data_IF_419845401334
#
_entry.id   IF_419845401334
#
_cell.length_a   1.000
_cell.length_b   1.000
_cell.length_c   1.000
_cell.angle_alpha   90.00
_cell.angle_beta   90.00
_cell.angle_gamma   90.00
#
_symmetry.space_group_name_H-M   'P 1'
#
loop_
_entity.id
_entity.type
_entity.pdbx_description
1 polymer ?
#
# COMPACT_ATOMS: atom_id res chain seq x y z
N UNK A 1 4.30 -18.71 9.00
CA UNK A 1 4.38 -17.37 8.19
C UNK A 1 4.34 -15.99 9.00
N UNK A 2 4.16 -16.13 10.31
CA UNK A 2 4.33 -14.81 10.78
C UNK A 2 5.58 -14.31 11.20
N UNK A 3 6.63 -15.47 11.08
CA UNK A 3 7.92 -15.21 10.91
C UNK A 3 8.55 -14.11 9.73
N UNK A 4 7.96 -14.49 8.32
CA UNK A 4 8.38 -13.71 7.60
C UNK A 4 7.70 -12.42 7.62
N UNK A 5 6.73 -12.03 7.76
CA UNK A 5 6.08 -10.63 8.06
C UNK A 5 6.90 -9.97 9.11
N UNK A 6 7.23 -10.23 10.35
CA UNK A 6 7.81 -9.73 11.27
C UNK A 6 9.59 -9.61 10.49
N UNK A 7 9.99 -10.26 9.68
CA UNK A 7 11.48 -9.98 8.90
C UNK A 7 10.93 -9.18 8.16
N UNK A 8 9.84 -9.04 7.63
CA UNK A 8 9.72 -8.22 6.48
C UNK A 8 9.68 -6.27 7.12
N UNK A 9 8.44 -6.70 8.26
CA UNK A 9 8.42 -5.44 8.73
C UNK A 9 9.58 -5.05 10.07
N UNK A 10 10.49 -6.08 10.16
CA UNK A 10 11.65 -4.94 10.69
C UNK A 10 12.85 -4.32 9.96
N UNK A 11 12.59 -4.81 8.65
CA UNK A 11 13.29 -4.45 7.41
C UNK A 11 12.39 -3.39 6.79
N UNK A 12 11.49 -3.46 6.65
CA UNK A 12 11.06 -1.96 6.18
C UNK A 12 10.67 -0.68 7.62
N UNK A 13 11.00 -1.42 8.82
CA UNK A 13 10.74 -0.55 9.83
C UNK A 13 12.42 0.47 10.21
N UNK A 14 13.31 -0.72 9.65
CA UNK A 14 14.70 0.11 9.94
C UNK A 14 14.64 0.28 8.23
N UNK A 15 14.91 0.40 7.33
CA UNK A 15 14.74 1.08 5.97
C UNK A 15 14.23 2.43 6.34
N UNK A 16 12.80 2.63 7.12
CA UNK A 16 12.49 3.96 7.70
C UNK A 16 12.57 4.51 8.89
N UNK A 17 13.39 3.85 9.39
CA UNK A 17 13.94 4.44 10.89
C UNK A 17 14.68 6.09 10.61
N UNK A 18 15.66 6.20 9.62
CA UNK A 18 16.17 7.41 9.45
C UNK A 18 14.95 8.69 8.89
N UNK A 19 13.87 8.26 8.46
CA UNK A 19 13.22 8.77 8.05
C UNK A 19 11.43 9.35 8.85
N UNK A 20 11.74 8.81 9.78
CA UNK A 20 10.36 8.76 11.01
C UNK A 20 10.39 10.31 11.31
N UNK A 21 11.05 11.26 11.42
CA UNK A 21 11.49 12.49 12.20
C UNK A 21 10.89 13.38 11.00
N UNK A 22 11.30 13.12 10.08
CA UNK A 22 11.48 13.74 8.44
C UNK A 22 10.28 14.33 7.84
N UNK A 23 9.80 15.19 7.11
CA UNK A 23 9.20 15.49 6.21
C UNK A 23 8.48 13.83 5.79
N UNK A 24 7.53 13.73 5.27
CA UNK A 24 7.01 12.35 5.21
C UNK A 24 7.61 11.81 3.37
N UNK A 25 7.77 13.17 2.41
CA UNK A 25 8.32 13.18 1.06
C UNK A 25 9.62 12.38 0.99
N UNK A 26 10.56 12.36 2.11
CA UNK A 26 12.07 12.07 1.96
C UNK A 26 11.67 10.60 2.27
N UNK A 27 11.43 9.95 3.02
CA UNK A 27 10.49 8.67 3.17
C UNK A 27 9.86 8.00 1.72
N UNK A 28 8.68 8.73 0.97
CA UNK A 28 8.55 8.60 -0.35
C UNK A 28 9.38 7.95 -1.23
N UNK A 29 10.58 9.24 -1.28
CA UNK A 29 11.52 9.50 -2.42
C UNK A 29 12.59 8.45 -2.03
N UNK A 30 12.71 7.68 -0.92
CA UNK A 30 13.50 7.26 -0.52
C UNK A 30 12.82 5.64 -1.03
N UNK A 31 12.11 5.38 -0.51
CA UNK A 31 11.51 4.05 -1.05
C UNK A 31 11.70 3.49 -2.18
N UNK A 32 11.25 4.92 -3.14
CA UNK A 32 10.91 4.91 -4.95
C UNK A 32 12.10 4.86 -5.12
N UNK A 33 12.88 4.95 -4.96
CA UNK A 33 14.65 4.87 -5.07
C UNK A 33 14.88 3.84 -5.03
N UNK A 34 14.94 3.21 -3.77
CA UNK A 34 15.22 1.09 -3.37
C UNK A 34 14.38 1.33 -4.47
N UNK A 35 13.39 0.65 -4.68
CA UNK A 35 12.22 0.07 -5.45
C UNK A 35 12.71 0.16 -6.85
N UNK A 36 12.93 1.16 -7.36
CA UNK A 36 13.66 1.59 -8.88
C UNK A 36 14.96 0.70 -9.14
N UNK A 37 15.53 0.73 -7.96
CA UNK A 37 17.15 -0.32 -7.90
C UNK A 37 16.60 -1.80 -8.20
N UNK A 38 15.62 -1.83 -7.34
CA UNK A 38 15.27 -3.47 -7.26
C UNK A 38 14.58 -3.73 -8.25
N UNK A 39 13.78 -3.40 -9.15
CA UNK A 39 13.00 -3.32 -10.02
C UNK A 39 14.10 -3.22 -11.25
N UNK A 40 14.96 -2.58 -11.37
CA UNK A 40 16.12 -2.72 -12.39
C UNK A 40 16.94 -4.39 -12.47
N UNK A 41 17.61 -4.36 -11.09
CA UNK A 41 18.38 -5.46 -10.84
C UNK A 41 17.74 -7.04 -11.36
N UNK A 42 16.03 -7.02 -10.68
CA UNK A 42 15.18 -7.67 -11.07
C UNK A 42 14.89 -7.86 -13.01
N UNK A 43 15.03 -7.18 -13.35
CA UNK A 43 14.73 -6.60 -14.67
C UNK A 43 16.02 -7.40 -15.42
N UNK A 44 16.97 -6.83 -14.95
CA UNK A 44 18.16 -7.30 -15.45
C UNK A 44 18.39 -9.05 -15.22
N UNK A 45 18.05 -9.45 -14.53
CA UNK A 45 18.66 -10.72 -14.22
C UNK A 45 17.34 -11.76 -15.02
N UNK A 46 15.97 -11.42 -15.32
CA UNK A 46 15.06 -12.16 -15.73
C UNK A 46 14.88 -12.03 -17.06
N UNK A 47 15.27 -10.84 -17.38
CA UNK A 47 14.56 -10.32 -19.10
C UNK A 47 16.32 -10.90 -19.56
N UNK A 48 15.51 -11.17 -21.16
CA UNK A 48 16.39 -11.52 -22.42
C UNK A 48 16.72 -10.29 -23.03
N UNK A 49 17.72 -9.76 -22.78
CA UNK A 49 18.25 -8.32 -23.13
C UNK A 49 18.69 -8.50 -24.79
N UNK A 50 19.36 -9.97 -24.84
CA UNK A 50 19.35 -9.88 -27.10
C UNK A 50 17.98 -9.69 -27.70
N UNK A 51 16.99 -10.63 -26.82
CA UNK A 51 15.88 -10.81 -27.71
C UNK A 51 15.35 -8.90 -27.32
N UNK A 52 15.10 -8.50 -26.77
CA UNK A 52 14.63 -7.18 -26.21
C UNK A 52 15.47 -5.83 -27.22
N UNK A 53 16.61 -5.99 -27.63
CA UNK A 53 17.40 -5.73 -28.19
C UNK A 53 17.00 -5.93 -29.88
N UNK A 54 17.59 -7.06 -30.12
CA UNK A 54 16.89 -7.45 -31.73
C UNK A 54 15.25 -7.28 -31.97
N UNK A 55 14.42 -7.38 -31.09
CA UNK A 55 13.08 -6.99 -31.37
C UNK A 55 13.17 -5.37 -31.70
N UNK A 56 13.63 -4.52 -30.46
CA UNK A 56 13.57 -3.10 -30.58
C UNK A 56 14.11 -2.86 -32.08
N UNK A 57 15.04 -3.63 -32.51
CA UNK A 57 16.04 -2.86 -33.49
C UNK A 57 15.10 -3.28 -35.21
N UNK A 58 14.23 -4.40 -34.75
CA UNK A 58 13.17 -5.16 -35.76
C UNK A 58 12.28 -3.55 -35.96
N UNK A 59 11.53 -3.26 -34.75
CA UNK A 59 10.73 -2.01 -34.70
C UNK A 59 11.16 -0.81 -35.69
N UNK A 60 12.27 -0.76 -34.67
CA UNK A 60 12.80 0.46 -36.14
C UNK A 60 12.76 0.83 -37.72
N UNK A 61 13.62 -0.69 -37.88
CA UNK A 61 14.05 -0.79 -39.29
C UNK A 61 11.67 -0.75 -40.00
N UNK A 62 11.27 -1.21 -39.58
CA UNK A 62 10.00 -1.18 -39.98
C UNK A 62 9.18 0.44 -40.38
N UNK A 63 9.78 0.51 -38.78
CA UNK A 63 9.63 2.27 -38.88
C UNK A 63 10.06 3.14 -39.92
N UNK A 64 11.37 2.98 -40.11
CA UNK A 64 11.69 3.74 -41.37
C UNK A 64 11.76 2.83 -42.70
N UNK A 65 11.18 1.71 -42.89
CA UNK A 65 10.28 1.09 -44.22
C UNK A 65 8.85 1.60 -43.98
N UNK A 66 8.35 2.37 -43.03
CA UNK A 66 6.98 3.16 -43.43
C UNK A 66 7.58 3.98 -44.07
N UNK A 67 8.45 4.85 -43.42
CA UNK A 67 8.98 6.49 -44.02
C UNK A 67 9.60 6.48 -45.14
N UNK A 68 10.04 5.30 -45.85
CA UNK A 68 10.50 5.29 -46.96
C UNK A 68 9.53 4.94 -47.94
N UNK A 69 8.63 4.04 -47.76
CA UNK A 69 7.64 3.83 -49.11
C UNK A 69 6.34 4.51 -48.43
N UNK A 70 6.29 5.27 -48.28
CA UNK A 70 5.33 6.67 -48.17
C UNK A 70 4.32 6.78 -48.95
N UNK A 71 4.72 6.31 -49.96
CA UNK A 71 4.18 6.58 -51.65
C UNK A 71 3.33 5.77 -51.68
N UNK A 72 3.37 4.35 -50.84
CA UNK A 72 3.09 3.06 -51.41
C UNK A 72 2.12 2.54 -49.96
N UNK A 73 0.53 2.96 -50.09
CA UNK A 73 -0.48 2.58 -49.19
C UNK A 73 -0.20 0.75 -48.59
N UNK A 74 0.19 -0.25 -50.02
CA UNK A 74 -0.35 -1.48 -49.99
C UNK A 74 0.71 -1.51 -48.80
N UNK A 75 2.38 -1.27 -49.33
CA UNK A 75 3.64 -1.29 -48.77
C UNK A 75 3.51 -0.72 -46.91
N UNK A 76 3.14 0.42 -47.17
CA UNK A 76 3.27 0.82 -45.71
C UNK A 76 2.33 -0.19 -45.11
N UNK A 77 0.96 -0.32 -45.16
CA UNK A 77 0.41 -1.46 -44.16
C UNK A 77 0.76 -2.83 -43.47
N UNK A 78 1.87 -3.21 -45.06
CA UNK A 78 2.75 -4.33 -44.63
C UNK A 78 3.47 -3.89 -43.82
N UNK A 79 4.01 -2.72 -43.30
CA UNK A 79 4.97 -2.58 -42.97
C UNK A 79 4.56 -2.50 -41.11
N UNK A 80 3.25 -1.40 -41.86
CA UNK A 80 2.36 -1.52 -40.07
C UNK A 80 2.52 -3.10 -39.35
N UNK A 81 2.02 -3.64 -40.59
CA UNK A 81 1.89 -5.23 -39.10
C UNK A 81 2.73 -5.58 -38.99
N UNK A 82 3.86 -5.56 -39.81
CA UNK A 82 5.08 -5.94 -39.32
C UNK A 82 5.95 -5.44 -38.40
N UNK A 83 5.78 -4.13 -38.10
CA UNK A 83 5.91 -3.38 -36.80
C UNK A 83 4.86 -3.68 -35.44
N UNK A 84 3.47 -4.05 -35.46
CA UNK A 84 2.98 -4.89 -34.72
C UNK A 84 3.53 -5.89 -34.19
N UNK A 85 3.81 -6.81 -35.12
CA UNK A 85 4.11 -8.12 -34.73
C UNK A 85 5.41 -8.17 -34.11
N UNK A 86 6.47 -7.28 -34.62
CA UNK A 86 7.78 -6.83 -33.87
C UNK A 86 7.71 -6.47 -32.40
N UNK A 87 6.80 -5.26 -32.61
CA UNK A 87 6.02 -5.32 -31.08
C UNK A 87 5.49 -6.16 -30.05
N UNK A 88 4.94 -7.20 -30.86
CA UNK A 88 4.37 -8.19 -29.71
C UNK A 88 5.41 -8.89 -29.36
N UNK A 89 6.27 -9.29 -29.83
CA UNK A 89 7.39 -10.21 -29.99
C UNK A 89 7.88 -9.29 -28.29
N UNK A 90 8.31 -7.96 -28.57
CA UNK A 90 8.94 -7.00 -28.01
C UNK A 90 8.58 -7.14 -26.38
N UNK A 91 7.13 -7.00 -26.65
CA UNK A 91 6.02 -7.27 -25.53
C UNK A 91 5.95 -8.40 -24.33
N UNK A 92 6.04 -9.13 -25.14
CA UNK A 92 6.48 -10.97 -24.93
C UNK A 92 7.55 -10.88 -23.89
N UNK A 93 8.84 -10.63 -24.32
CA UNK A 93 9.89 -10.88 -23.37
C UNK A 93 9.84 -9.94 -22.20
N UNK A 94 8.57 -8.60 -22.31
CA UNK A 94 8.70 -7.89 -20.78
C UNK A 94 7.73 -8.97 -20.08
N UNK A 95 7.10 -10.03 -20.28
CA UNK A 95 6.32 -10.42 -19.19
C UNK A 95 7.13 -11.47 -18.01
N UNK A 96 7.95 -11.90 -18.83
CA UNK A 96 8.45 -12.83 -17.31
C UNK A 96 9.04 -11.34 -16.42
N UNK A 97 9.75 -10.55 -16.76
CA UNK A 97 10.31 -9.49 -15.64
C UNK A 97 9.35 -8.93 -14.71
N UNK A 98 8.11 -8.50 -15.65
CA UNK A 98 6.88 -7.86 -14.90
C UNK A 98 6.66 -9.03 -14.04
N UNK A 99 6.16 -10.34 -14.10
CA UNK A 99 6.06 -11.12 -13.09
C UNK A 99 6.77 -11.39 -12.24
N UNK A 100 7.98 -11.45 -12.28
CA UNK A 100 8.94 -11.24 -10.97
C UNK A 100 8.92 -10.01 -10.16
N UNK A 101 8.65 -8.94 -11.35
CA UNK A 101 8.38 -7.84 -10.30
C UNK A 101 7.22 -6.87 -9.35
N UNK A 102 6.27 -7.99 -9.92
CA UNK A 102 4.74 -8.01 -9.40
C UNK A 102 5.06 -8.12 -7.47
N UNK A 103 5.57 -9.36 -7.49
CA UNK A 103 5.60 -9.72 -6.29
C UNK A 103 6.19 -8.89 -5.24
N UNK A 104 7.40 -8.11 -5.32
CA UNK A 104 8.23 -7.34 -4.29
C UNK A 104 7.45 -5.68 -4.17
N UNK A 105 6.84 -5.74 -5.63
CA UNK A 105 6.12 -4.59 -5.71
C UNK A 105 4.86 -4.38 -5.01
N UNK A 106 4.18 -5.71 -4.53
CA UNK A 106 2.72 -5.51 -4.35
C UNK A 106 3.44 -6.03 -2.77
N UNK A 107 4.38 -6.74 -2.06
CA UNK A 107 4.85 -6.13 -0.90
C UNK A 107 5.11 -4.97 -0.49
N UNK A 108 6.08 -3.90 -0.98
CA UNK A 108 6.11 -2.34 -1.00
C UNK A 108 4.93 -1.47 -1.00
N UNK A 109 4.09 -2.01 -1.34
CA UNK A 109 2.71 -1.42 -1.84
C UNK A 109 1.90 -1.26 -0.55
N UNK A 110 2.05 -2.73 0.05
CA UNK A 110 0.94 -3.15 1.20
C UNK A 110 2.31 -2.28 2.46
N UNK A 111 3.47 -2.24 2.58
CA UNK A 111 4.08 -1.54 3.28
C UNK A 111 4.17 -0.29 3.77
N UNK A 112 3.96 0.41 2.16
CA UNK A 112 3.86 2.07 1.96
C UNK A 112 2.61 2.52 2.61
N UNK A 113 1.68 1.61 1.92
CA UNK A 113 0.05 1.75 2.07
C UNK A 113 -0.28 2.07 3.47
N UNK A 114 0.58 0.93 4.48
CA UNK A 114 0.16 1.54 5.73
C UNK A 114 0.73 2.78 6.37
N UNK A 115 1.54 3.66 5.66
CA UNK A 115 2.62 4.43 6.36
C UNK A 115 2.07 6.14 5.97
N UNK A 116 1.26 5.96 4.10
CA UNK A 116 0.59 7.08 3.91
C UNK A 116 -0.88 7.14 3.09
N UNK A 117 -1.42 6.03 3.18
CA UNK A 117 -2.69 5.78 2.88
C UNK A 117 -3.71 6.60 3.59
N UNK A 118 -3.79 6.49 5.09
CA UNK A 118 -4.77 7.24 5.91
C UNK A 118 -3.47 8.29 6.93
N UNK A 119 -4.22 9.34 7.22
CA UNK A 119 -3.02 10.02 8.31
C UNK A 119 -3.85 10.36 9.81
N UNK A 120 -3.39 10.40 11.12
CA UNK A 120 -3.69 10.36 12.19
C UNK A 120 -5.17 11.21 12.18
N UNK A 121 -5.95 11.20 13.08
CA UNK A 121 -7.24 12.40 13.64
C UNK A 121 -6.42 13.58 14.01
N UNK A 122 -6.58 14.92 13.87
CA UNK A 122 -6.21 15.89 14.19
C UNK A 122 -6.91 16.12 15.54
N UNK A 123 -6.34 17.21 16.63
CA UNK A 123 -6.89 17.21 18.07
C UNK A 123 -8.37 17.75 17.67
N UNK A 124 -9.37 17.08 18.10
CA UNK A 124 -11.24 17.83 17.89
C UNK A 124 -11.86 16.92 16.62
N UNK A 125 -11.14 16.51 16.02
CA UNK A 125 -11.58 15.51 14.89
C UNK A 125 -12.36 14.56 15.06
N UNK A 126 -13.14 13.69 14.28
CA UNK A 126 -14.17 12.71 14.71
C UNK A 126 -13.37 11.86 13.70
N UNK A 127 -13.87 10.22 14.32
CA UNK A 127 -13.92 9.20 14.09
C UNK A 127 -14.90 8.16 14.49
N UNK A 128 -14.97 6.90 13.47
CA UNK A 128 -16.09 6.12 13.65
C UNK A 128 -15.25 5.02 14.52
N UNK A 129 -15.47 4.43 14.83
CA UNK A 129 -14.97 3.60 15.88
C UNK A 129 -15.68 1.97 15.63
N UNK A 130 -15.73 0.50 14.53
CA UNK A 130 -16.32 -0.19 14.53
C UNK A 130 -15.47 -1.60 14.93
N UNK A 131 -16.20 -2.22 15.81
CA UNK A 131 -15.96 -3.73 16.37
C UNK A 131 -17.20 -5.03 15.53
N UNK A 132 -16.40 -5.78 15.01
CA UNK A 132 -17.40 -6.93 14.09
C UNK A 132 -16.76 -8.03 15.56
N UNK A 133 -18.08 -8.90 15.68
CA UNK A 133 -17.78 -9.86 16.32
C UNK A 133 -18.33 -11.06 15.56
N UNK A 134 -17.67 -12.29 15.64
CA UNK A 134 -18.15 -13.30 15.31
C UNK A 134 -19.11 -14.07 15.17
N UNK A 135 -19.69 -14.79 14.20
CA UNK A 135 -20.98 -15.15 14.49
C UNK A 135 -21.32 -15.74 15.44
N UNK A 136 -20.16 -16.55 15.82
CA UNK A 136 -20.50 -17.48 16.90
C UNK A 136 -20.75 -16.75 18.33
N UNK A 137 -20.79 -15.32 18.46
CA UNK A 137 -20.75 -14.28 19.51
C UNK A 137 -21.56 -13.35 19.10
N UNK A 138 -23.18 -13.65 19.00
CA UNK A 138 -24.05 -12.69 19.08
C UNK A 138 -24.09 -10.78 19.46
N UNK A 139 -24.02 -10.25 18.96
CA UNK A 139 -24.05 -9.04 19.12
C UNK A 139 -25.37 -8.39 20.31
N UNK A 140 -26.37 -9.10 20.06
CA UNK A 140 -27.32 -8.89 21.33
C UNK A 140 -27.07 -9.08 22.67
N UNK A 141 -26.41 -10.52 22.75
CA UNK A 141 -26.16 -11.38 23.80
C UNK A 141 -24.65 -10.96 24.60
N UNK A 142 -23.74 -10.58 23.75
CA UNK A 142 -22.59 -9.82 24.50
C UNK A 142 -22.04 -8.03 24.45
N UNK A 143 -22.27 -7.89 25.86
CA UNK A 143 -22.41 -6.64 26.64
C UNK A 143 -21.39 -6.29 26.46
N UNK A 144 -20.87 -5.82 25.20
CA UNK A 144 -19.59 -4.91 24.82
C UNK A 144 -20.06 -3.44 25.30
N UNK A 145 -18.61 -3.13 26.09
CA UNK A 145 -18.37 -2.00 26.79
C UNK A 145 -16.92 -1.31 26.56
N UNK A 146 -16.93 -0.12 25.99
CA UNK A 146 -15.73 0.96 25.43
C UNK A 146 -15.54 1.68 26.51
N UNK A 147 -14.51 1.76 26.87
CA UNK A 147 -13.61 2.58 27.56
C UNK A 147 -12.83 3.50 27.35
N UNK A 148 -12.48 4.82 27.15
CA UNK A 148 -11.90 6.04 26.54
C UNK A 148 -11.22 6.76 27.94
N UNK A 149 -9.87 6.79 27.61
CA UNK A 149 -8.69 7.21 28.63
C UNK A 149 -9.25 8.82 28.69
N UNK A 150 -8.51 9.82 29.66
CA UNK A 150 -8.46 11.24 29.92
C UNK A 150 -8.00 11.72 28.07
N UNK A 151 -8.97 12.63 27.86
CA UNK A 151 -8.72 13.15 26.31
C UNK A 151 -9.27 12.04 25.12
N UNK A 152 -10.15 11.38 25.54
CA UNK A 152 -10.84 10.84 24.34
C UNK A 152 -12.51 10.62 24.64
N UNK A 153 -12.91 11.24 23.81
CA UNK A 153 -14.97 11.55 24.27
C UNK A 153 -15.46 10.31 23.29
N UNK A 154 -15.88 9.39 23.69
CA UNK A 154 -17.33 9.20 23.38
C UNK A 154 -18.55 9.91 23.09
N UNK A 155 -18.47 10.02 21.76
CA UNK A 155 -19.66 10.71 21.37
C UNK A 155 -21.19 10.39 21.13
N UNK A 156 -21.22 9.49 20.88
CA UNK A 156 -22.21 8.50 20.68
C UNK A 156 -22.33 7.54 21.42
N UNK A 157 -23.95 7.01 22.25
CA UNK A 157 -23.69 5.64 22.90
C UNK A 157 -23.22 4.49 21.53
N UNK A 158 -23.43 3.56 22.42
CA UNK A 158 -22.86 2.12 21.07
C UNK A 158 -23.91 2.02 20.45
N UNK A 159 -24.25 1.64 19.02
CA UNK A 159 -24.91 1.42 18.23
C UNK A 159 -25.00 0.04 17.80
N UNK A 160 -25.35 -0.71 18.00
CA UNK A 160 -25.61 -2.42 17.58
C UNK A 160 -26.54 -2.58 16.08
N UNK A 161 -26.02 -3.29 15.38
CA UNK A 161 -26.34 -3.85 14.29
C UNK A 161 -26.51 -5.52 14.62
N UNK A 162 -27.61 -6.22 14.45
CA UNK A 162 -27.86 -7.39 14.33
C UNK A 162 -27.11 -7.88 13.39
N UNK A 163 -28.20 -7.70 12.33
CA UNK A 163 -27.39 -8.70 11.31
C UNK A 163 -26.64 -8.32 10.37
N UNK A 164 -25.73 -7.68 10.77
CA UNK A 164 -24.18 -8.00 10.86
C UNK A 164 -23.20 -8.03 11.39
N UNK A 165 -23.58 -8.13 12.88
CA UNK A 165 -22.94 -8.76 14.06
C UNK A 165 -22.01 -7.35 14.38
N UNK A 166 -22.22 -6.12 14.50
CA UNK A 166 -21.93 -5.09 14.42
C UNK A 166 -21.91 -4.41 15.62
N UNK A 167 -20.67 -3.34 16.00
CA UNK A 167 -21.10 -2.24 16.75
C UNK A 167 -20.65 -0.93 16.47
N UNK A 168 -21.04 -0.01 16.46
CA UNK A 168 -20.02 1.34 16.16
C UNK A 168 -20.40 2.47 17.44
N UNK A 169 -19.37 3.33 17.34
CA UNK A 169 -18.95 4.26 18.30
C UNK A 169 -18.25 5.48 17.47
N UNK A 170 -18.87 6.75 17.82
CA UNK A 170 -18.32 7.75 17.59
C UNK A 170 -16.95 8.38 18.18
N UNK A 171 -16.33 8.71 18.19
CA UNK A 171 -15.21 9.10 19.06
C UNK A 171 -13.96 10.21 18.77
N UNK A 172 -13.48 11.17 19.18
CA UNK A 172 -13.17 12.15 19.09
C UNK A 172 -11.82 12.56 20.20
N UNK A 173 -10.94 12.71 19.78
CA UNK A 173 -9.67 12.84 20.41
C UNK A 173 -9.07 14.16 20.36
N UNK A 174 -9.13 14.52 21.74
CA UNK A 174 -9.29 16.07 22.17
C UNK A 174 -7.27 16.63 22.24
N UNK A 175 -6.51 15.86 22.17
CA UNK A 175 -4.98 16.26 22.28
C UNK A 175 -4.18 15.16 22.07
N UNK A 176 -3.15 15.68 21.34
CA UNK A 176 -2.16 14.81 20.50
C UNK A 176 -1.48 13.56 21.07
N UNK A 177 -1.26 12.51 21.07
CA UNK A 177 -1.39 11.57 21.75
C UNK A 177 -1.16 9.88 21.26
N UNK A 178 -1.08 8.94 21.45
CA UNK A 178 -1.59 7.80 21.00
C UNK A 178 -2.07 7.23 22.36
N UNK A 179 -3.72 6.79 22.39
CA UNK A 179 -4.45 6.90 23.31
C UNK A 179 -4.55 5.32 23.32
N UNK A 180 -4.89 4.17 24.52
CA UNK A 180 -5.33 3.00 24.84
C UNK A 180 -7.30 2.74 24.79
N UNK A 181 -7.79 2.30 23.82
CA UNK A 181 -9.22 2.20 23.56
C UNK A 181 -9.39 0.49 24.52
N UNK A 182 -9.96 0.82 25.90
CA UNK A 182 -10.21 -0.69 26.31
C UNK A 182 -11.76 -0.95 26.14
N UNK A 183 -11.68 -2.60 25.21
CA UNK A 183 -12.51 -3.18 25.33
C UNK A 183 -13.04 -3.73 26.15
N UNK A 184 -14.40 -4.00 27.10
CA UNK A 184 -14.60 -5.36 27.51
C UNK A 184 -15.70 -6.11 27.22
N UNK A 185 -15.77 -7.56 26.79
CA UNK A 185 -16.75 -8.13 26.29
C UNK A 185 -16.70 -9.80 27.03
N UNK A 186 -17.48 -9.71 27.72
CA UNK A 186 -17.50 -11.01 28.40
C UNK A 186 -16.49 -11.32 29.88
N UNK A 187 -16.09 -10.35 30.28
CA UNK A 187 -14.97 -10.04 31.27
C UNK A 187 -13.89 -9.97 30.47
N UNK A 188 -13.63 -10.29 29.35
CA UNK A 188 -12.36 -10.21 28.74
C UNK A 188 -11.90 -8.41 28.34
N UNK A 189 -10.52 -8.12 28.71
CA UNK A 189 -10.54 -6.86 27.95
C UNK A 189 -9.46 -6.95 26.49
N UNK A 190 -10.21 -6.06 25.95
CA UNK A 190 -8.55 -6.16 24.19
C UNK A 190 -8.66 -4.84 23.94
N UNK A 191 -7.09 -4.08 23.59
CA UNK A 191 -6.43 -3.04 22.59
C UNK A 191 -6.98 -2.70 21.65
N UNK A 192 -7.31 -1.03 21.62
CA UNK A 192 -6.96 -0.70 20.09
C UNK A 192 -6.29 0.70 20.54
N UNK A 193 -5.26 0.89 19.64
CA UNK A 193 -4.89 2.27 19.22
C UNK A 193 -5.50 3.56 18.87
N UNK A 194 -5.56 4.47 19.37
CA UNK A 194 -6.03 5.87 18.51
C UNK A 194 -4.85 6.97 18.44
N UNK A 195 -4.69 7.23 17.26
CA UNK A 195 -3.89 8.33 17.25
C UNK A 195 -4.35 9.44 17.03
N UNK A 196 -3.70 10.41 17.62
CA UNK A 196 -4.33 11.97 17.28
C UNK A 196 -2.79 12.84 17.27
N UNK A 197 -2.68 13.15 16.04
CA UNK A 197 -1.36 13.69 15.47
C UNK A 197 -1.88 14.51 14.38
N UNK A 198 -0.78 15.49 14.53
CA UNK A 198 -0.91 16.49 13.38
C UNK A 198 -0.13 16.57 12.00
N UNK A 199 1.19 15.52 12.12
CA UNK A 199 2.04 15.10 11.55
C UNK A 199 1.36 13.33 10.66
N UNK A 200 2.22 12.68 9.68
CA UNK A 200 2.41 11.39 9.56
C UNK A 200 2.79 10.29 9.86
N UNK A 201 2.21 9.61 10.60
CA UNK A 201 2.74 8.19 11.46
C UNK A 201 2.00 7.11 11.23
N UNK A 202 2.10 5.82 10.63
CA UNK A 202 2.06 4.71 10.52
C UNK A 202 0.96 3.96 11.60
N UNK A 203 -0.39 3.93 10.89
CA UNK A 203 -1.21 3.89 11.57
C UNK A 203 -2.09 2.75 11.31
N UNK A 204 -2.41 1.74 12.67
CA UNK A 204 -3.18 0.75 12.65
C UNK A 204 -4.53 0.70 12.26
N UNK A 205 -5.35 1.22 11.32
CA UNK A 205 -6.73 1.40 10.64
C UNK A 205 -7.50 0.10 11.12
N UNK A 206 -6.93 -1.14 11.13
CA UNK A 206 -7.99 -2.47 11.62
C UNK A 206 -6.76 -3.30 12.07
N UNK A 207 -7.53 -4.18 13.14
CA UNK A 207 -7.16 -5.53 14.26
C UNK A 207 -7.93 -6.13 13.54
N UNK A 208 -7.38 -7.21 12.96
CA UNK A 208 -8.46 -8.75 12.98
C UNK A 208 -7.71 -10.09 13.08
N UNK A 209 -8.93 -10.63 13.35
CA UNK A 209 -8.41 -12.11 13.56
C UNK A 209 -7.74 -13.05 12.65
N UNK A 210 -7.87 -13.29 11.41
CA UNK A 210 -7.30 -13.57 10.02
C UNK A 210 -6.43 -13.67 9.75
N UNK A 211 -5.54 -14.29 9.50
CA UNK A 211 -4.31 -14.35 8.81
C UNK A 211 -3.83 -13.46 7.44
N UNK A 212 -5.37 -13.40 6.28
CA UNK A 212 -4.90 -12.38 5.37
C UNK A 212 -5.17 -11.03 5.85
N UNK A 213 -5.91 -10.32 7.20
CA UNK A 213 -5.88 -9.43 7.12
C UNK A 213 -4.52 -9.47 8.00
N UNK A 214 -3.43 -10.31 8.73
CA UNK A 214 -2.40 -9.71 9.30
C UNK A 214 -1.32 -9.18 8.01
N UNK A 215 -1.57 -9.81 6.73
CA UNK A 215 -0.58 -8.97 5.66
C UNK A 215 -1.05 -7.51 5.47
N UNK A 216 -2.40 -7.12 6.28
CA UNK A 216 -2.39 -5.12 6.14
C UNK A 216 -2.44 -4.86 7.05
N UNK A 217 -1.83 -5.34 8.24
CA UNK A 217 -2.19 -4.60 9.26
C UNK A 217 -1.08 -5.12 10.19
N UNK A 218 -0.08 -3.91 10.70
CA UNK A 218 1.19 -4.45 11.19
C UNK A 218 1.38 -3.53 12.28
N UNK A 219 0.67 -2.72 12.79
CA UNK A 219 1.51 -2.25 14.18
C UNK A 219 0.65 -2.01 15.18
N UNK A 220 -0.02 -3.26 15.20
CA UNK A 220 -0.71 -3.85 16.65
C UNK A 220 -0.60 -5.81 16.47
N UNK A 221 -0.56 -6.13 17.24
CA UNK A 221 -0.44 -7.42 17.23
C UNK A 221 -1.64 -7.92 17.21
N UNK A 222 -1.72 -9.62 16.16
CA UNK A 222 -3.29 -9.87 15.62
C UNK A 222 -4.14 -10.16 17.09
N UNK A 223 -5.67 -9.94 16.81
CA UNK A 223 -6.42 -10.54 18.09
C UNK A 223 -6.54 -12.13 18.10
N UNK A 224 -6.10 -12.42 19.78
CA UNK A 224 -6.27 -13.37 19.91
C UNK A 224 -7.17 -14.51 19.26
N UNK A 225 -7.10 -15.99 19.10
CA UNK A 225 -8.12 -17.32 17.79
C UNK A 225 -8.99 -17.41 19.29
N UNK A 226 -8.87 -16.60 20.54
CA UNK A 226 -10.70 -16.93 21.55
C UNK A 226 -11.03 -15.58 21.42
N UNK A 227 -10.51 -14.83 20.99
CA UNK A 227 -10.83 -13.75 21.12
C UNK A 227 -12.82 -13.93 20.28
N UNK A 228 -13.98 -12.78 20.98
CA UNK A 228 -15.23 -12.98 20.45
C UNK A 228 -14.97 -11.88 19.07
N UNK A 229 -14.14 -10.63 18.83
CA UNK A 229 -14.17 -10.32 18.11
C UNK A 229 -13.44 -10.45 16.67
N UNK A 230 -14.01 -10.39 15.56
CA UNK A 230 -13.97 -10.71 13.78
C UNK A 230 -12.63 -9.88 13.74
N UNK A 231 -12.93 -8.18 13.81
CA UNK A 231 -12.43 -7.24 13.81
C UNK A 231 -12.30 -5.96 14.47
N UNK A 232 -11.65 -5.11 14.90
CA UNK A 232 -11.40 -3.61 15.49
C UNK A 232 -11.08 -2.87 14.35
N UNK A 233 -11.71 -1.69 13.65
CA UNK A 233 -11.66 -0.72 12.67
C UNK A 233 -11.56 0.54 13.17
N UNK A 234 -10.47 1.30 13.13
CA UNK A 234 -11.50 2.82 13.32
C UNK A 234 -11.07 3.53 11.87
N UNK A 235 -12.52 4.07 11.10
CA UNK A 235 -12.40 4.86 9.88
C UNK A 235 -11.67 6.16 10.67
N UNK A 236 -10.53 6.34 9.61
CA UNK A 236 -9.42 7.40 9.73
C UNK A 236 -9.28 8.03 8.62
N UNK A 237 -9.28 9.69 8.59
CA UNK A 237 -9.12 10.58 6.92
C UNK A 237 -8.28 10.00 5.80
N UNK A 238 -8.39 9.87 4.54
CA UNK A 238 -7.49 9.87 3.66
C UNK A 238 -6.55 10.50 4.17
N UNK A 239 -5.12 10.35 3.43
CA UNK A 239 -3.81 11.10 3.81
C UNK A 239 -3.64 11.44 2.16
N UNK A 240 -3.84 12.84 1.78
CA UNK A 240 -2.85 13.20 0.15
C UNK A 240 -1.56 13.49 0.57
N UNK A 241 -0.54 13.32 -0.34
CA UNK A 241 0.75 13.76 -0.14
C UNK A 241 0.91 15.07 -0.87
N UNK A 242 1.06 16.63 -0.50
CA UNK A 242 1.58 17.54 -0.76
C UNK A 242 2.78 17.62 -1.64
N UNK A 243 3.45 17.25 -2.77
CA UNK A 243 5.01 17.47 -3.17
C UNK A 243 4.97 18.73 -4.17
N UNK A 244 5.84 19.16 -4.26
CA UNK A 244 5.79 20.32 -5.63
C UNK A 244 4.57 21.08 -5.84
N UNK A 245 3.52 21.43 -4.79
CA UNK A 245 2.25 22.06 -4.88
C UNK A 245 1.70 21.29 -5.21
N UNK A 246 1.74 20.17 -5.16
CA UNK A 246 0.40 18.96 -5.99
C UNK A 246 -0.11 18.25 -4.54
N UNK A 247 -1.32 18.16 -4.49
CA UNK A 247 -2.13 17.15 -3.68
C UNK A 247 -2.54 16.00 -4.42
N UNK A 248 -1.29 14.54 -4.28
CA UNK A 248 -2.09 13.20 -5.24
C UNK A 248 -1.75 12.21 -4.17
N UNK A 249 -2.30 11.39 -4.52
CA UNK A 249 -2.37 9.49 -3.55
C UNK A 249 -1.15 9.54 -3.57
N UNK A 250 -0.16 9.19 -2.27
CA UNK A 250 0.81 8.29 -2.14
C UNK A 250 1.65 7.56 -3.21
N UNK A 251 0.43 6.64 -3.96
CA UNK A 251 0.80 5.47 -4.94
C UNK A 251 1.28 6.36 -6.08
N UNK A 252 0.28 7.11 -6.31
CA UNK A 252 0.81 8.17 -7.54
C UNK A 252 2.34 8.70 -7.74
N UNK A 253 2.90 9.54 -6.20
CA UNK A 253 4.02 9.71 -5.86
C UNK A 253 5.16 8.75 -6.22
N UNK A 254 4.85 7.61 -5.25
CA UNK A 254 5.30 6.72 -5.33
C UNK A 254 5.88 5.78 -6.88
N UNK A 255 4.89 5.38 -7.68
CA UNK A 255 5.17 5.11 -8.93
C UNK A 255 5.62 6.21 -10.19
N UNK A 256 5.26 7.31 -10.11
CA UNK A 256 6.47 8.73 -10.67
C UNK A 256 7.66 8.57 -10.28
N UNK A 257 8.12 8.26 -9.11
CA UNK A 257 9.29 8.10 -8.69
C UNK A 257 10.01 7.29 -8.63
N UNK A 258 9.50 5.80 -8.60
CA UNK A 258 10.05 4.99 -9.18
C UNK A 258 10.61 4.29 -10.42
N UNK A 259 9.52 4.61 -11.25
CA UNK A 259 10.17 4.86 -12.87
C UNK A 259 11.17 6.16 -13.16
N UNK A 260 10.95 6.79 -12.31
CA UNK A 260 12.06 8.14 -12.69
C UNK A 260 13.05 7.65 -12.46
N UNK A 261 13.28 6.90 -11.29
CA UNK A 261 14.62 6.42 -10.98
C UNK A 261 14.72 4.98 -11.18
N UNK A 262 14.22 4.40 -12.05
CA UNK A 262 13.91 3.23 -12.95
C UNK A 262 15.26 3.70 -14.17
N UNK A 263 14.61 4.70 -15.09
CA UNK A 263 15.18 5.39 -16.17
C UNK A 263 16.41 5.75 -15.59
N UNK A 264 16.39 6.74 -14.47
CA UNK A 264 17.95 7.36 -14.51
C UNK A 264 18.92 6.18 -14.12
N UNK A 265 18.74 5.11 -13.93
CA UNK A 265 19.75 4.24 -13.28
C UNK A 265 19.93 2.89 -14.08
N UNK A 266 18.94 3.34 -15.14
CA UNK A 266 19.19 1.79 -16.44
C UNK A 266 20.27 2.05 -16.77
N UNK A 267 21.12 2.88 -17.71
CA UNK A 267 22.23 2.92 -18.00
C UNK A 267 23.35 2.19 -16.97
N UNK A 268 23.36 2.65 -15.83
CA UNK A 268 24.61 1.99 -14.41
C UNK A 268 24.31 0.78 -14.63
N UNK A 269 22.92 -0.02 -14.99
CA UNK A 269 22.88 -1.20 -14.93
C UNK A 269 23.18 -1.74 -16.29
N UNK A 270 23.03 -1.44 -17.20
CA UNK A 270 23.37 -1.86 -18.48
C UNK A 270 21.90 -2.45 -18.65
N UNK A 271 20.73 -2.05 -18.45
CA UNK A 271 19.24 -2.03 -18.92
C UNK A 271 18.81 -2.10 -20.28
N UNK A 272 18.49 -2.71 -21.03
CA UNK A 272 17.29 -2.02 -22.09
C UNK A 272 16.18 -2.10 -21.92
N UNK A 273 15.61 -0.80 -21.76
CA UNK A 273 13.90 -0.65 -21.52
C UNK A 273 13.13 -0.07 -22.53
#
# INVERSE_FOLDING_TARGET
MNFVFNIINVFFGFLFFPFRNLDPAWGMIWISLVTGLVMLVIFRFTSNQEGIRKAKAKVSAHILEMRLYNHDLGRMLASLGKTFTANFVYLRYMIVPIIFIIIPVLMVLIQVSYRYEHRPLRPGEQAILKAVLKPASPVLENSVTLQAPEYVDIRTPALRIASLNEIYWRISGQKRGVYELDFTVNGKQYKKNLHVDTGFTALSVKRAASFSASLLNHSEPVLPEDSPFLSLQITYPDSALTLMGFDLHWIIWFCIFSVVFGFAFKNVFRVEL
#
